data_IF_853153539807
#
_entry.id   IF_853153539807
#
_cell.length_a   1.000
_cell.length_b   1.000
_cell.length_c   1.000
_cell.angle_alpha   90.00
_cell.angle_beta   90.00
_cell.angle_gamma   90.00
#
_symmetry.space_group_name_H-M   'P 1'
#
loop_
_entity.id
_entity.type
_entity.pdbx_description
1 polymer ?
#
# COMPACT_ATOMS: atom_id res chain seq x y z
N UNK A 1 -12.76 3.87 25.29
CA UNK A 1 -11.90 4.65 24.52
C UNK A 1 -11.90 5.45 22.87
N UNK A 2 -11.41 6.02 22.44
CA UNK A 2 -11.31 7.12 21.52
C UNK A 2 -10.39 7.42 20.67
N UNK A 3 -10.64 6.71 18.90
CA UNK A 3 -9.96 6.53 17.86
C UNK A 3 -10.34 8.34 17.26
N UNK A 4 -9.44 8.99 16.79
CA UNK A 4 -8.06 9.28 17.35
C UNK A 4 -7.59 9.81 19.14
N UNK A 5 -8.74 10.17 18.96
CA UNK A 5 -8.17 11.22 20.91
C UNK A 5 -7.54 10.36 21.72
N UNK A 6 -7.93 9.12 22.16
CA UNK A 6 -7.01 8.30 22.99
C UNK A 6 -5.92 7.51 22.27
N UNK A 7 -6.49 7.24 21.46
CA UNK A 7 -5.22 6.07 20.85
C UNK A 7 -5.34 5.93 19.47
N UNK A 8 -4.33 6.50 18.65
CA UNK A 8 -3.96 6.10 16.97
C UNK A 8 -4.07 4.51 16.91
N UNK A 9 -5.07 4.21 15.58
CA UNK A 9 -5.05 3.44 15.08
C UNK A 9 -4.28 3.58 13.54
N UNK A 10 -3.37 2.33 12.72
CA UNK A 10 -3.35 2.54 11.67
C UNK A 10 -2.55 0.98 11.23
N UNK A 11 -3.04 1.15 10.12
CA UNK A 11 -3.22 -0.54 9.00
C UNK A 11 -2.41 -0.54 7.75
N UNK A 12 -2.16 -1.43 7.33
CA UNK A 12 -1.57 -1.93 6.16
C UNK A 12 -1.55 -2.27 5.17
N UNK A 13 -1.26 -2.19 4.02
CA UNK A 13 -2.17 -2.69 2.82
C UNK A 13 -3.16 -1.94 2.38
N UNK A 14 -3.81 -0.82 2.63
CA UNK A 14 -4.55 0.47 2.05
C UNK A 14 -6.40 -0.76 1.60
N UNK A 15 -6.62 -2.08 2.12
CA UNK A 15 -7.50 -2.62 1.73
C UNK A 15 -8.35 -1.49 1.28
N UNK A 16 -9.54 -1.70 0.23
CA UNK A 16 -10.74 -0.89 -0.14
C UNK A 16 -11.85 -0.42 0.40
N UNK A 17 -11.70 -0.93 1.82
CA UNK A 17 -12.71 -0.27 3.20
C UNK A 17 -12.43 0.56 3.75
N UNK A 18 -10.81 0.57 3.89
CA UNK A 18 -9.87 1.64 4.47
C UNK A 18 -10.29 2.96 4.84
N UNK A 19 -10.67 3.34 3.56
CA UNK A 19 -11.30 5.00 3.61
C UNK A 19 -12.52 5.13 3.91
N UNK A 20 -13.42 3.78 4.02
CA UNK A 20 -14.53 3.78 4.60
C UNK A 20 -14.88 3.51 6.03
N UNK A 21 -14.10 3.22 6.63
CA UNK A 21 -14.21 2.97 8.21
C UNK A 21 -14.49 4.01 8.80
N UNK A 22 -14.91 3.92 10.19
CA UNK A 22 -15.04 5.03 10.89
C UNK A 22 -14.43 5.04 12.51
N UNK A 23 -13.72 5.97 12.59
CA UNK A 23 -12.78 6.75 11.65
C UNK A 23 -12.09 6.01 10.29
N UNK A 24 -11.93 6.78 9.36
CA UNK A 24 -11.29 6.37 8.07
C UNK A 24 -10.07 5.87 9.02
N UNK A 25 -9.51 4.76 8.01
CA UNK A 25 -7.82 4.33 8.48
C UNK A 25 -6.72 4.62 8.17
N UNK A 26 -5.88 5.22 8.68
CA UNK A 26 -4.64 5.57 8.57
C UNK A 26 -3.77 4.08 8.01
N UNK A 27 -3.50 4.62 6.57
CA UNK A 27 -2.47 2.74 6.24
C UNK A 27 -1.36 3.14 5.42
N UNK A 28 -0.30 1.76 5.25
CA UNK A 28 0.51 2.00 4.00
C UNK A 28 0.19 1.48 2.98
N UNK A 29 0.01 1.93 1.52
CA UNK A 29 -0.44 1.26 0.64
C UNK A 29 0.50 0.94 -0.25
N UNK A 30 0.66 -0.41 -0.33
CA UNK A 30 2.20 -1.14 -1.32
C UNK A 30 1.63 -0.80 -2.90
N UNK A 31 0.62 0.06 -3.17
CA UNK A 31 0.59 0.99 -4.43
C UNK A 31 0.02 -0.97 -5.55
N UNK A 32 -0.88 -1.31 -5.15
CA UNK A 32 -1.11 -3.19 -5.95
C UNK A 32 -1.17 -2.48 -7.20
N UNK A 33 -1.96 -1.11 -7.97
CA UNK A 33 -1.71 -1.27 -9.32
C UNK A 33 -0.75 -1.48 -10.19
N UNK A 34 0.43 -0.31 -9.58
CA UNK A 34 2.26 -0.57 -10.17
C UNK A 34 2.53 -1.76 -9.68
N UNK A 35 2.62 -2.50 -8.68
CA UNK A 35 2.63 -3.68 -8.51
C UNK A 35 2.33 -4.71 -9.37
N UNK A 36 1.01 -4.97 -9.48
CA UNK A 36 0.55 -5.69 -10.71
C UNK A 36 0.98 -5.59 -12.48
N UNK A 37 1.05 -4.00 -12.41
CA UNK A 37 1.52 -4.04 -13.50
C UNK A 37 3.23 -4.28 -14.42
N UNK A 38 4.23 -3.75 -12.95
CA UNK A 38 5.49 -4.26 -12.91
C UNK A 38 5.55 -5.49 -13.58
N UNK A 39 5.08 -6.23 -12.49
CA UNK A 39 4.86 -8.05 -12.53
C UNK A 39 4.56 -8.55 -13.96
N UNK A 40 3.49 -8.09 -14.55
CA UNK A 40 3.07 -8.32 -15.77
C UNK A 40 4.04 -8.43 -17.13
N UNK A 41 4.75 -7.25 -17.03
CA UNK A 41 5.51 -6.51 -18.47
C UNK A 41 6.60 -7.12 -17.81
N UNK A 42 7.50 -7.71 -16.94
CA UNK A 42 8.19 -8.74 -16.29
C UNK A 42 8.25 -10.14 -17.12
N UNK A 43 6.73 -10.45 -16.65
CA UNK A 43 6.23 -11.72 -17.33
C UNK A 43 6.21 -12.01 -19.35
N UNK A 44 5.55 -10.60 -19.46
CA UNK A 44 5.90 -11.09 -21.29
C UNK A 44 6.80 -10.35 -21.56
N UNK A 45 7.49 -9.94 -20.97
CA UNK A 45 8.51 -9.69 -21.78
C UNK A 45 9.53 -11.32 -22.31
N UNK A 46 9.36 -12.24 -20.84
CA UNK A 46 9.80 -13.55 -20.86
C UNK A 46 8.52 -14.46 -21.98
N UNK A 47 7.62 -14.17 -21.93
CA UNK A 47 6.75 -15.32 -23.37
C UNK A 47 6.95 -14.39 -24.29
N UNK A 48 7.17 -13.10 -24.23
CA UNK A 48 7.64 -12.72 -25.55
C UNK A 48 8.69 -12.72 -26.39
N UNK A 49 9.99 -13.14 -25.58
CA UNK A 49 11.29 -13.51 -26.07
C UNK A 49 11.83 -11.97 -26.25
N UNK A 50 11.53 -11.11 -25.38
CA UNK A 50 12.47 -9.80 -25.59
C UNK A 50 13.11 -9.69 -24.50
N UNK A 51 13.36 -10.51 -23.46
CA UNK A 51 14.13 -10.80 -22.23
C UNK A 51 14.36 -12.07 -21.58
N UNK A 52 15.62 -12.60 -21.75
CA UNK A 52 16.17 -13.71 -21.45
C UNK A 52 17.08 -13.65 -20.54
N UNK A 53 17.49 -14.31 -19.69
CA UNK A 53 18.24 -13.85 -18.48
C UNK A 53 17.90 -13.87 -17.13
N UNK A 54 19.00 -13.69 -16.21
CA UNK A 54 18.56 -13.61 -14.89
C UNK A 54 17.55 -13.06 -14.32
N UNK A 55 16.57 -13.84 -13.30
CA UNK A 55 15.28 -13.05 -12.42
C UNK A 55 15.90 -11.58 -12.44
N UNK A 56 14.79 -10.98 -12.70
CA UNK A 56 14.96 -9.70 -12.41
C UNK A 56 14.11 -9.44 -11.20
N UNK A 57 14.75 -7.96 -10.16
CA UNK A 57 14.21 -7.34 -9.55
C UNK A 57 13.72 -6.03 -9.31
N UNK A 58 12.43 -5.73 -8.76
CA UNK A 58 12.06 -4.44 -8.61
C UNK A 58 11.29 -3.96 -7.72
N UNK A 59 12.02 -3.14 -6.60
CA UNK A 59 10.89 -2.42 -5.28
C UNK A 59 9.95 -1.45 -5.44
N UNK A 60 8.82 -1.79 -5.17
CA UNK A 60 7.60 -1.30 -5.42
C UNK A 60 8.12 -0.12 -4.38
N UNK A 61 7.72 1.30 -4.42
CA UNK A 61 7.56 2.28 -3.38
C UNK A 61 6.31 2.13 -2.95
N UNK A 62 6.50 1.82 -1.41
CA UNK A 62 4.92 1.89 -0.16
C UNK A 62 4.31 3.55 -0.04
N UNK A 63 3.54 4.20 0.13
CA UNK A 63 3.15 5.27 0.60
C UNK A 63 2.08 5.09 1.60
N UNK A 64 2.34 5.78 2.54
CA UNK A 64 1.81 6.23 4.04
C UNK A 64 0.58 7.43 3.62
N UNK A 65 -0.75 6.77 3.46
CA UNK A 65 -2.16 7.29 3.33
C UNK A 65 -2.54 7.90 4.92
N UNK A 66 -2.25 8.96 5.47
CA UNK A 66 -2.99 9.45 7.12
C UNK A 66 -4.39 9.94 6.76
N UNK A 67 -5.31 9.07 7.42
CA UNK A 67 -6.85 9.55 7.45
C UNK A 67 -6.90 9.97 8.62
N UNK A 68 -8.48 9.70 9.32
CA UNK A 68 -9.14 10.49 10.52
C UNK A 68 -7.90 9.01 11.44
N UNK A 69 -7.72 8.19 11.29
CA UNK A 69 -7.55 7.08 12.53
C UNK A 69 -6.15 7.61 13.14
N UNK A 70 -5.65 8.46 12.97
CA UNK A 70 -4.92 8.93 13.59
C UNK A 70 -4.67 10.32 13.99
N UNK A 71 -4.07 10.83 15.37
CA UNK A 71 -3.37 12.38 15.88
C UNK A 71 -2.44 12.53 16.79
N UNK A 72 -1.99 13.42 16.77
CA UNK A 72 -0.93 13.88 17.96
C UNK A 72 -1.08 13.20 19.19
N UNK A 73 -0.03 13.16 19.65
CA UNK A 73 -0.21 12.66 21.30
C UNK A 73 -1.00 13.31 22.11
N UNK A 74 -1.74 13.16 22.92
CA UNK A 74 -2.74 13.81 23.82
C UNK A 74 -1.72 14.09 24.88
N UNK A 75 -1.51 15.43 24.79
CA UNK A 75 -0.25 16.48 25.71
C UNK A 75 -1.22 17.05 26.96
#
# INVERSE_FOLDING_TARGET
IKIPEDVSVTGVDDIIFAENYSPSLTTVSNDPHEFAQRGLNFLLSRINKTYSGAPRFRAIKHHLLIRISTAPPKM
#
